data_IF_284210269121
#
_entry.id   IF_284210269121
#
_cell.length_a   1.000
_cell.length_b   1.000
_cell.length_c   1.000
_cell.angle_alpha   90.00
_cell.angle_beta   90.00
_cell.angle_gamma   90.00
#
_symmetry.space_group_name_H-M   'P 1'
#
loop_
_entity.id
_entity.type
_entity.pdbx_description
1 polymer ?
#
# COMPACT_ATOMS: atom_id res chain seq x y z
N UNK A 1 9.66 19.80 9.72
CA UNK A 1 11.50 20.27 9.64
C UNK A 1 11.16 21.71 9.41
N UNK A 2 12.35 21.85 9.73
CA UNK A 2 12.83 23.14 9.46
C UNK A 2 12.10 24.41 7.87
N UNK A 3 12.37 24.00 6.71
CA UNK A 3 11.46 24.19 5.70
C UNK A 3 10.01 24.29 5.60
N UNK A 4 9.41 23.32 6.26
CA UNK A 4 7.67 23.09 6.65
C UNK A 4 7.48 24.32 7.40
N UNK A 5 8.50 24.55 8.55
CA UNK A 5 8.30 25.80 9.39
C UNK A 5 8.39 27.40 8.66
N UNK A 6 9.18 27.42 7.29
CA UNK A 6 9.43 28.04 6.61
C UNK A 6 8.38 28.47 5.27
N UNK A 7 7.81 27.41 4.89
CA UNK A 7 6.66 27.67 3.89
C UNK A 7 5.71 27.77 5.31
N UNK A 8 5.48 27.72 5.73
CA UNK A 8 3.84 28.00 6.91
C UNK A 8 3.92 29.59 7.16
N UNK A 9 4.85 30.17 8.02
CA UNK A 9 5.00 31.40 8.46
C UNK A 9 4.98 32.42 7.58
N UNK A 10 5.71 31.92 6.18
CA UNK A 10 5.22 32.92 4.92
C UNK A 10 4.25 32.55 3.89
N UNK A 11 3.54 31.92 3.79
CA UNK A 11 2.43 31.08 3.11
C UNK A 11 2.36 30.78 1.89
N UNK A 12 3.57 30.18 1.92
CA UNK A 12 4.76 29.98 0.51
C UNK A 12 4.69 28.19 0.35
N UNK A 13 5.19 27.97 -0.68
CA UNK A 13 5.06 26.11 -0.66
C UNK A 13 6.43 25.40 -0.33
N UNK A 14 6.62 24.74 0.15
CA UNK A 14 7.87 24.21 0.76
C UNK A 14 8.99 24.05 -0.29
N UNK A 15 8.85 24.20 -1.83
CA UNK A 15 9.76 24.29 -2.94
C UNK A 15 10.24 25.41 -3.33
N UNK A 16 9.58 26.88 -2.86
CA UNK A 16 9.46 27.89 -3.14
C UNK A 16 10.04 28.24 -1.86
N UNK A 17 9.93 27.91 -0.38
CA UNK A 17 10.88 28.06 0.94
C UNK A 17 12.02 27.61 0.83
N UNK A 18 12.22 26.48 0.41
CA UNK A 18 13.22 26.08 -0.37
C UNK A 18 14.57 26.57 -0.94
N UNK A 19 13.96 27.14 -2.01
CA UNK A 19 14.55 28.35 -3.42
C UNK A 19 15.15 29.65 -2.24
N UNK A 20 14.50 30.08 -1.61
CA UNK A 20 14.39 30.94 -0.74
C UNK A 20 15.59 30.79 0.30
N UNK A 21 15.87 29.80 1.19
CA UNK A 21 16.75 29.69 2.29
C UNK A 21 18.00 29.17 0.85
N UNK A 22 18.00 28.48 0.04
CA UNK A 22 19.37 28.36 -0.82
C UNK A 22 19.74 29.74 -1.23
N UNK A 23 18.82 30.57 -1.42
CA UNK A 23 18.89 32.12 -2.38
C UNK A 23 20.00 32.72 -1.01
N UNK A 24 19.55 32.85 0.29
CA UNK A 24 19.77 33.44 1.53
C UNK A 24 21.36 32.75 1.94
N UNK A 25 21.89 31.32 1.84
CA UNK A 25 22.98 30.51 1.92
C UNK A 25 23.73 30.82 1.18
N UNK A 26 23.45 31.46 -0.26
CA UNK A 26 24.67 31.25 -1.18
C UNK A 26 24.76 30.02 -1.94
N UNK A 27 23.71 29.00 -1.83
CA UNK A 27 24.09 27.31 -2.22
C UNK A 27 23.36 27.59 -3.23
N UNK A 28 24.38 26.37 -4.48
CA UNK A 28 23.59 26.57 -6.17
C UNK A 28 21.81 25.31 -5.46
N UNK A 29 20.79 26.01 -5.93
CA UNK A 29 19.49 24.89 -5.96
C UNK A 29 19.46 24.19 -7.40
N UNK A 30 19.16 22.84 -7.01
CA UNK A 30 19.23 22.02 -7.90
C UNK A 30 18.25 22.28 -9.24
N UNK A 31 18.68 22.49 -10.26
CA UNK A 31 17.88 22.82 -11.50
C UNK A 31 17.37 21.19 -11.65
N UNK A 32 16.16 21.10 -11.65
CA UNK A 32 14.77 19.92 -12.35
C UNK A 32 15.41 19.66 -13.53
N UNK A 33 16.40 18.36 -13.13
CA UNK A 33 16.41 17.77 -14.35
C UNK A 33 15.55 17.43 -15.19
N UNK A 34 15.95 17.50 -16.60
CA UNK A 34 14.35 16.98 -17.65
C UNK A 34 13.93 16.19 -17.49
N UNK A 35 12.79 15.22 -17.07
CA UNK A 35 12.13 14.47 -16.95
C UNK A 35 11.92 13.79 -18.48
N UNK A 36 12.43 12.76 -19.14
CA UNK A 36 12.39 12.86 -20.28
C UNK A 36 11.19 11.70 -19.74
N UNK A 37 9.98 12.37 -20.39
CA UNK A 37 8.68 11.74 -20.59
C UNK A 37 8.75 10.70 -21.59
N UNK A 38 9.63 9.30 -21.49
CA UNK A 38 9.12 8.38 -22.81
C UNK A 38 7.82 7.95 -22.57
N UNK A 39 7.28 8.08 -23.63
CA UNK A 39 5.60 7.59 -23.44
C UNK A 39 5.65 5.94 -23.24
N UNK A 40 5.82 5.13 -22.25
CA UNK A 40 5.88 4.27 -21.50
C UNK A 40 4.12 3.61 -21.82
N UNK A 41 3.97 2.68 -22.86
CA UNK A 41 2.91 2.61 -23.10
C UNK A 41 2.50 1.23 -21.65
N UNK A 42 1.75 1.98 -20.45
CA UNK A 42 2.12 1.10 -19.50
C UNK A 42 0.93 0.25 -19.13
N UNK A 43 0.79 -0.93 -19.60
CA UNK A 43 0.28 -2.02 -19.19
C UNK A 43 -1.03 -1.34 -18.43
N UNK A 44 -2.28 -1.95 -18.40
CA UNK A 44 -3.73 -1.45 -17.42
C UNK A 44 -2.92 -2.54 -15.69
N UNK A 45 -3.01 -1.50 -14.47
CA UNK A 45 -2.63 -2.26 -13.71
C UNK A 45 -2.83 -3.68 -12.99
N UNK A 46 -4.07 -3.72 -13.61
CA UNK A 46 -5.00 -5.27 -13.44
C UNK A 46 -4.27 -6.63 -13.90
N UNK A 47 -3.42 -5.97 -15.57
CA UNK A 47 -2.71 -7.21 -16.02
C UNK A 47 -1.43 -7.32 -15.44
N UNK A 48 -0.68 -6.12 -15.11
CA UNK A 48 0.36 -6.34 -14.47
C UNK A 48 0.37 -7.21 -13.16
N UNK A 49 -0.51 -6.83 -11.91
CA UNK A 49 -0.52 -7.63 -11.25
C UNK A 49 -1.15 -8.93 -11.44
N UNK A 50 -1.96 -9.82 -12.49
CA UNK A 50 -2.13 -10.95 -12.62
C UNK A 50 -0.72 -11.65 -13.49
N UNK A 51 0.47 -10.68 -14.64
CA UNK A 51 1.09 -11.43 -14.23
C UNK A 51 3.12 -11.52 -13.25
N UNK A 52 2.24 -10.74 -12.02
CA UNK A 52 3.04 -10.71 -10.82
C UNK A 52 2.26 -12.14 -10.14
N UNK A 53 1.14 -11.93 -10.03
CA UNK A 53 0.71 -13.32 -9.31
C UNK A 53 0.89 -14.92 -10.27
N UNK A 54 1.03 -14.87 -11.46
CA UNK A 54 1.67 -15.70 -12.42
C UNK A 54 3.09 -15.69 -11.91
N UNK A 55 4.09 -15.32 -11.90
CA UNK A 55 4.95 -15.03 -11.06
C UNK A 55 5.31 -15.65 -9.66
N UNK A 56 4.06 -15.79 -9.12
CA UNK A 56 4.33 -15.89 -7.43
C UNK A 56 4.56 -17.54 -7.34
N UNK A 57 4.64 -17.67 -6.10
CA UNK A 57 4.78 -18.70 -5.42
C UNK A 57 4.11 -19.28 -4.45
N UNK A 58 3.66 -20.75 -3.94
CA UNK A 58 2.55 -20.42 -2.62
C UNK A 58 3.37 -21.30 -1.54
N UNK A 59 3.53 -20.40 -0.67
CA UNK A 59 4.51 -20.80 0.42
C UNK A 59 4.00 -20.04 1.57
N UNK A 60 5.13 -20.35 2.82
CA UNK A 60 5.33 -19.60 4.09
C UNK A 60 5.80 -17.96 4.20
N UNK A 61 5.72 -17.38 4.30
CA UNK A 61 6.37 -16.12 5.02
C UNK A 61 7.09 -15.47 5.60
N UNK A 62 8.00 -15.55 5.49
CA UNK A 62 9.00 -15.39 6.46
C UNK A 62 8.62 -13.73 7.29
N UNK A 63 8.39 -13.22 6.47
CA UNK A 63 7.51 -11.68 7.48
C UNK A 63 6.46 -12.08 7.97
N UNK A 64 5.18 -12.96 8.06
CA UNK A 64 4.66 -13.22 8.71
C UNK A 64 5.07 -14.62 9.79
N UNK A 65 5.97 -15.46 9.47
CA UNK A 65 5.88 -16.13 10.53
C UNK A 65 7.10 -15.54 11.60
N UNK A 66 8.02 -14.20 11.43
CA UNK A 66 8.54 -13.89 12.40
C UNK A 66 7.36 -12.88 13.34
N UNK A 67 6.21 -12.93 12.76
CA UNK A 67 5.05 -11.98 13.69
C UNK A 67 4.36 -13.31 14.11
N UNK A 68 4.94 -14.94 14.43
CA UNK A 68 4.29 -15.51 14.68
C UNK A 68 2.81 -16.04 14.05
N UNK A 69 2.65 -15.77 12.86
CA UNK A 69 1.57 -16.10 12.19
C UNK A 69 1.85 -17.40 10.98
N UNK A 70 1.59 -18.30 11.39
CA UNK A 70 1.03 -19.91 10.34
C UNK A 70 0.51 -19.15 9.43
N UNK A 71 0.70 -19.19 7.86
CA UNK A 71 0.35 -18.65 7.08
C UNK A 71 0.77 -19.71 5.99
N UNK A 72 0.25 -20.84 5.44
CA UNK A 72 1.49 -21.82 4.78
C UNK A 72 1.19 -21.23 3.17
N UNK A 73 0.30 -20.75 2.93
CA UNK A 73 -0.39 -20.57 1.30
C UNK A 73 -0.64 -19.51 0.74
N UNK A 74 0.36 -18.19 1.08
CA UNK A 74 0.55 -17.26 1.21
C UNK A 74 1.32 -16.96 -0.73
N UNK A 75 1.24 -15.88 -1.40
CA UNK A 75 1.82 -15.46 -2.48
C UNK A 75 2.90 -14.49 -2.05
N UNK A 76 4.31 -15.89 -2.72
CA UNK A 76 5.61 -15.15 -2.69
C UNK A 76 6.43 -14.53 -4.12
N UNK A 77 6.61 -13.61 -3.93
CA UNK A 77 7.37 -12.72 -5.07
C UNK A 77 8.92 -12.68 -4.53
N UNK A 78 9.88 -13.01 -5.25
CA UNK A 78 11.08 -13.12 -4.54
C UNK A 78 11.39 -13.16 -3.51
N UNK A 79 10.80 -14.03 -2.24
CA UNK A 79 10.47 -14.40 -0.87
C UNK A 79 9.55 -13.00 0.04
N UNK A 80 9.66 -11.85 -0.87
CA UNK A 80 8.17 -11.22 -0.50
C UNK A 80 6.86 -11.37 -0.21
N UNK A 81 6.31 -11.32 0.60
CA UNK A 81 4.68 -11.15 0.48
C UNK A 81 4.14 -10.65 -0.55
N UNK A 82 3.31 -11.02 -1.47
CA UNK A 82 2.58 -10.54 -2.14
C UNK A 82 0.85 -10.48 -1.79
N UNK A 83 0.55 -9.30 -2.09
CA UNK A 83 -0.59 -8.85 -1.29
C UNK A 83 -1.75 -8.14 -2.54
N UNK A 84 -2.54 -8.85 -3.72
CA UNK A 84 -3.42 -8.48 -4.35
C UNK A 84 -4.30 -7.20 -3.48
N UNK A 85 -4.50 -5.84 -4.20
CA UNK A 85 -5.69 -4.80 -3.57
C UNK A 85 -6.13 -4.60 -4.35
N UNK A 86 -7.85 -4.50 -3.97
CA UNK A 86 -9.22 -4.41 -4.53
C UNK A 86 -10.08 -3.76 -4.15
N UNK A 87 -11.24 -3.68 -4.84
CA UNK A 87 -12.40 -2.52 -4.11
C UNK A 87 -13.25 -3.78 -3.78
N UNK A 88 -14.28 -3.81 -3.56
CA UNK A 88 -15.77 -4.49 -3.46
C UNK A 88 -15.90 -5.48 -3.73
N UNK A 89 -16.26 -4.55 -5.06
CA UNK A 89 -16.49 -5.68 -6.41
C UNK A 89 -15.56 -6.64 -7.26
N UNK A 90 -14.60 -6.89 -6.41
CA UNK A 90 -13.25 -7.68 -6.73
C UNK A 90 -12.51 -7.23 -7.72
N UNK A 91 -12.40 -5.66 -8.06
CA UNK A 91 -11.67 -4.94 -9.35
C UNK A 91 -10.36 -4.86 -9.00
N UNK A 92 -9.09 -5.37 -9.34
CA UNK A 92 -8.10 -5.38 -8.73
C UNK A 92 -7.81 -3.88 -8.82
N UNK A 93 -7.29 -3.23 -7.97
CA UNK A 93 -6.44 -1.83 -7.56
C UNK A 93 -5.03 -2.03 -8.18
N UNK A 94 -4.20 -2.95 -7.38
CA UNK A 94 -2.60 -3.21 -7.06
C UNK A 94 -2.59 -4.04 -6.57
N UNK A 95 -1.26 -3.75 -5.66
CA UNK A 95 -0.90 -5.09 -4.78
C UNK A 95 0.10 -4.32 -4.05
N UNK A 96 0.31 -4.63 -2.81
CA UNK A 96 1.60 -4.26 -1.99
C UNK A 96 2.83 -5.74 -2.17
N UNK A 97 4.18 -5.20 -1.70
CA UNK A 97 4.88 -6.09 -1.48
C UNK A 97 5.40 -5.88 -0.13
N UNK A 98 5.67 -6.80 0.89
CA UNK A 98 6.20 -6.78 2.00
C UNK A 98 7.34 -7.60 2.63
N UNK A 99 8.54 -7.06 2.58
CA UNK A 99 9.70 -8.35 2.41
C UNK A 99 10.00 -8.78 3.55
N UNK A 100 10.94 -9.75 3.83
CA UNK A 100 10.52 -10.42 5.04
C UNK A 100 11.42 -10.04 5.96
N UNK A 101 12.09 -7.75 5.96
CA UNK A 101 12.09 -7.20 6.99
C UNK A 101 11.23 -6.92 7.66
N UNK A 102 10.17 -6.44 7.07
CA UNK A 102 8.73 -6.22 7.06
C UNK A 102 8.72 -4.77 6.15
N UNK A 103 9.78 -4.51 5.44
CA UNK A 103 9.29 -2.99 4.04
C UNK A 103 8.62 -3.87 3.52
N UNK A 104 7.28 -2.45 3.62
CA UNK A 104 6.21 -2.31 2.39
C UNK A 104 6.61 -1.40 0.97
N UNK A 105 6.06 -2.08 -0.19
CA UNK A 105 6.26 -1.19 -0.69
C UNK A 105 4.46 -1.53 -1.74
N UNK A 106 4.25 -0.62 -2.38
CA UNK A 106 3.21 -0.63 -3.69
C UNK A 106 3.69 -0.81 -4.70
N UNK A 107 3.08 -1.64 -5.44
CA UNK A 107 3.55 -1.95 -7.15
C UNK A 107 3.11 -0.23 -7.44
N UNK A 108 4.25 0.28 -8.48
CA UNK A 108 3.88 0.95 -9.04
C UNK A 108 2.57 1.26 -9.48
N UNK A 109 1.75 2.19 -9.89
CA UNK A 109 0.01 2.35 -10.02
C UNK A 109 -1.14 2.05 -9.27
N UNK A 110 -0.56 1.44 -8.42
CA UNK A 110 -1.66 0.61 -7.37
C UNK A 110 -2.35 1.79 -6.69
N UNK A 111 -3.82 2.03 -7.01
CA UNK A 111 -4.79 2.81 -6.98
C UNK A 111 -5.27 2.63 -5.31
N UNK A 112 -4.64 3.23 -4.34
CA UNK A 112 -4.77 2.56 -2.55
C UNK A 112 -5.98 3.12 -2.23
N UNK A 113 -6.48 5.08 -2.38
CA UNK A 113 -7.85 5.26 -1.77
C UNK A 113 -8.81 4.36 -1.92
N UNK A 114 -9.34 3.93 -0.63
CA UNK A 114 -10.91 3.15 -0.83
C UNK A 114 -10.83 1.50 -1.26
N UNK A 115 -9.17 1.20 -1.60
CA UNK A 115 -8.60 0.17 -1.47
C UNK A 115 -8.42 -0.96 -0.95
N UNK A 116 -8.51 -2.30 -0.70
CA UNK A 116 -8.07 -3.02 0.90
C UNK A 116 -7.24 -4.57 0.23
N UNK A 117 -6.89 -5.49 0.95
CA UNK A 117 -6.75 -6.68 1.02
C UNK A 117 -7.49 -7.68 1.53
N UNK A 118 -7.39 -8.50 1.07
CA UNK A 118 -8.74 -9.63 1.98
C UNK A 118 -7.83 -10.05 2.90
N UNK A 119 -8.25 -10.60 3.59
CA UNK A 119 -7.12 -11.64 4.88
C UNK A 119 -8.31 -12.72 5.35
N UNK A 120 -9.86 -12.62 4.23
CA UNK A 120 -10.69 -13.86 4.91
C UNK A 120 -10.99 -13.68 3.76
N UNK A 121 -12.15 -15.06 3.62
CA UNK A 121 -13.29 -15.03 2.23
C UNK A 121 -14.59 -14.13 2.56
N UNK A 122 -14.69 -13.30 1.85
CA UNK A 122 -16.68 -12.94 1.77
C UNK A 122 -16.99 -14.17 1.16
N UNK A 123 -18.24 -14.63 2.68
CA UNK A 123 -18.95 -15.25 2.32
C UNK A 123 -20.25 -14.48 2.16
N UNK A 124 -21.22 -14.57 1.17
CA UNK A 124 -22.40 -13.59 0.85
C UNK A 124 -22.29 -12.21 1.35
N UNK A 125 -23.38 -11.82 2.24
CA UNK A 125 -23.47 -10.79 2.78
C UNK A 125 -22.80 -10.73 4.21
N UNK A 126 -21.81 -10.32 4.90
CA UNK A 126 -21.40 -10.50 6.10
C UNK A 126 -21.76 -9.58 6.81
N UNK A 127 -22.61 -9.75 7.98
CA UNK A 127 -23.38 -9.42 9.59
C UNK A 127 -22.01 -8.14 9.90
N UNK A 128 -20.74 -8.43 9.86
CA UNK A 128 -19.61 -7.89 10.11
C UNK A 128 -18.45 -7.74 9.55
N UNK A 129 -18.10 -6.54 9.44
CA UNK A 129 -16.76 -6.30 8.94
C UNK A 129 -15.55 -5.66 9.70
N UNK A 130 -14.15 -6.48 10.05
CA UNK A 130 -13.68 -5.47 10.48
C UNK A 130 -12.39 -5.04 9.98
N UNK A 131 -11.95 -3.72 10.04
CA UNK A 131 -11.31 -3.07 9.30
C UNK A 131 -9.86 -2.84 10.20
N UNK A 132 -8.84 -3.45 9.32
CA UNK A 132 -6.93 -3.32 10.05
C UNK A 132 -6.19 -2.62 9.32
N UNK A 133 -5.41 -1.71 10.07
CA UNK A 133 -4.33 -1.03 9.36
C UNK A 133 -3.86 -2.12 8.17
N UNK A 134 -3.47 -3.10 8.58
CA UNK A 134 -2.20 -3.65 8.06
C UNK A 134 -2.46 -5.37 7.90
N UNK A 135 -1.55 -5.94 7.10
CA UNK A 135 -2.59 -7.36 6.72
C UNK A 135 -2.34 -8.33 7.72
N UNK A 136 -0.88 -8.48 8.45
CA UNK A 136 -0.78 -8.93 9.56
C UNK A 136 -1.52 -8.96 10.74
N UNK A 137 -2.02 -7.88 11.04
CA UNK A 137 -3.17 -7.61 11.90
C UNK A 137 -4.09 -7.99 11.67
N UNK A 138 -4.67 -7.97 10.18
CA UNK A 138 -6.11 -8.15 9.78
C UNK A 138 -6.07 -9.93 9.44
N UNK A 139 -5.03 -10.91 9.60
CA UNK A 139 -4.68 -12.14 10.13
C UNK A 139 -5.07 -12.53 10.82
N UNK A 140 -4.30 -11.86 12.18
CA UNK A 140 -4.54 -12.66 13.57
C UNK A 140 -5.72 -12.20 13.81
N UNK A 141 -6.99 -10.73 13.41
CA UNK A 141 -7.99 -11.07 13.50
C UNK A 141 -8.71 -12.01 13.13
N UNK A 142 -8.40 -12.62 12.07
CA UNK A 142 -9.19 -13.34 11.07
C UNK A 142 -9.25 -14.54 11.74
N UNK A 143 -8.22 -15.04 12.22
CA UNK A 143 -7.66 -16.30 12.90
C UNK A 143 -8.56 -16.09 14.43
N UNK A 144 -9.05 -15.06 15.26
CA UNK A 144 -9.78 -15.11 16.35
C UNK A 144 -11.56 -14.92 15.98
N UNK A 145 -11.45 -14.56 14.92
CA UNK A 145 -12.97 -14.30 14.46
C UNK A 145 -13.44 -14.86 13.19
N UNK A 146 -14.00 -16.00 13.49
CA UNK A 146 -14.55 -16.59 12.67
C UNK A 146 -15.87 -16.18 11.53
N UNK A 147 -16.61 -15.59 11.94
CA UNK A 147 -17.71 -15.23 11.60
C UNK A 147 -17.70 -13.62 10.68
N UNK A 148 -16.71 -13.35 10.97
CA UNK A 148 -16.47 -12.02 10.12
C UNK A 148 -15.62 -11.82 8.43
N UNK A 149 -16.00 -10.67 8.00
CA UNK A 149 -15.09 -10.32 6.70
C UNK A 149 -13.89 -9.42 7.11
N UNK A 150 -12.83 -9.90 7.17
CA UNK A 150 -11.88 -9.17 7.58
C UNK A 150 -10.60 -8.69 6.86
N UNK A 151 -11.04 -7.18 6.89
CA UNK A 151 -10.38 -6.16 5.85
C UNK A 151 -8.74 -5.91 6.00
N UNK A 152 -7.88 -5.83 5.21
CA UNK A 152 -6.55 -4.49 5.52
C UNK A 152 -6.29 -3.52 4.37
N UNK A 153 -7.18 -2.07 5.27
CA UNK A 153 -6.31 -0.89 4.51
C UNK A 153 -5.22 0.12 3.64
N UNK A 154 -4.19 -1.14 3.50
CA UNK A 154 -3.29 -0.88 3.68
C UNK A 154 -1.94 -0.29 4.39
N UNK A 155 -2.82 0.92 4.98
CA UNK A 155 -2.49 1.95 6.11
C UNK A 155 -3.15 2.57 6.59
N UNK A 156 -2.93 3.34 7.62
CA UNK A 156 -3.83 4.40 8.25
C UNK A 156 -4.23 5.43 7.63
N UNK A 157 -3.56 5.90 7.00
CA UNK A 157 -4.40 7.09 5.67
C UNK A 157 -5.58 6.18 5.22
N UNK A 158 -5.78 5.53 4.89
CA UNK A 158 -6.53 4.59 3.97
C UNK A 158 -7.90 4.11 4.44
N UNK A 159 -8.03 3.92 5.99
CA UNK A 159 -8.47 3.67 7.24
C UNK A 159 -10.17 3.61 6.80
N UNK A 160 -10.32 5.01 6.73
CA UNK A 160 -11.28 6.10 6.85
C UNK A 160 -12.45 5.81 5.34
N UNK A 161 -11.05 5.76 4.17
CA UNK A 161 -11.63 5.99 2.53
C UNK A 161 -12.23 4.23 2.92
N UNK A 162 -11.68 3.23 3.47
CA UNK A 162 -12.12 1.63 3.44
C UNK A 162 -13.11 1.41 4.21
N UNK A 163 -13.43 2.35 5.43
CA UNK A 163 -15.06 2.29 6.15
C UNK A 163 -16.27 2.67 5.61
N UNK A 164 -16.06 3.71 5.15
CA UNK A 164 -17.17 4.74 4.15
C UNK A 164 -17.60 3.83 2.90
N UNK A 165 -16.36 3.04 2.51
CA UNK A 165 -16.85 2.12 1.28
C UNK A 165 -17.78 0.91 1.64
N UNK A 166 -17.70 0.36 2.88
CA UNK A 166 -18.14 -0.75 3.43
C UNK A 166 -19.55 -0.36 4.48
N UNK A 167 -19.88 0.78 4.15
CA UNK A 167 -20.86 1.06 5.03
C UNK A 167 -22.29 1.10 4.40
#
# INVERSE_FOLDING_TARGET
>A
DGLDLVARAKGITILAAAKQVADVLAMPFPEPKPVKEQPRTVKPIAERIAELVAKSIRGESPYLAKKGLQCPNQRLLQNSLLLVTQTLDGTITGAQTIKPNGEKRLVSGTQKKGSFILASEIIGTPDTIIITEGYATALTVSQLHHDGTVLAAIDESNLLNVAELVR
#
